data_IF_689306599970
#
_entry.id   IF_689306599970
#
_cell.length_a   1.000
_cell.length_b   1.000
_cell.length_c   1.000
_cell.angle_alpha   90.00
_cell.angle_beta   90.00
_cell.angle_gamma   90.00
#
_symmetry.space_group_name_H-M   'P 1'
#
loop_
_entity.id
_entity.type
_entity.pdbx_description
1 polymer ?
#
# COMPACT_ATOMS: atom_id res chain seq x y z
N UNK A 1 -26.18 27.87 27.15
CA UNK A 1 -27.37 27.11 26.77
C UNK A 1 -27.06 25.75 26.20
N UNK A 2 -27.85 24.33 27.10
CA UNK A 2 -26.69 23.31 26.64
C UNK A 2 -27.26 22.63 25.16
N UNK A 3 -28.28 23.23 24.77
CA UNK A 3 -28.73 22.09 24.06
C UNK A 3 -27.34 22.98 22.14
N UNK A 4 -26.94 24.11 22.52
CA UNK A 4 -26.31 24.45 21.46
C UNK A 4 -24.76 23.88 21.68
N UNK A 5 -24.27 23.47 22.54
CA UNK A 5 -23.34 22.57 22.98
C UNK A 5 -23.18 21.34 22.40
N UNK A 6 -24.38 20.90 22.31
CA UNK A 6 -24.83 19.26 22.07
C UNK A 6 -24.56 19.48 20.30
N UNK A 7 -25.04 19.74 19.66
CA UNK A 7 -25.82 20.16 18.56
C UNK A 7 -24.08 20.85 17.78
N UNK A 8 -22.90 20.83 18.09
CA UNK A 8 -21.47 21.26 17.88
C UNK A 8 -20.93 19.67 18.11
N UNK A 9 -21.19 19.25 19.25
CA UNK A 9 -20.53 18.14 19.75
C UNK A 9 -20.38 16.92 18.78
N UNK A 10 -22.10 16.91 18.21
CA UNK A 10 -22.33 15.98 17.11
C UNK A 10 -21.86 16.48 16.24
N UNK A 11 -22.17 17.21 15.69
CA UNK A 11 -21.33 17.61 14.13
C UNK A 11 -19.93 17.42 14.39
N UNK A 12 -18.50 17.76 15.02
CA UNK A 12 -17.85 17.58 15.53
C UNK A 12 -17.12 16.18 15.27
N UNK A 13 -17.96 15.23 16.29
CA UNK A 13 -17.68 14.04 15.71
C UNK A 13 -17.85 13.37 14.09
N UNK A 14 -19.14 13.87 13.72
CA UNK A 14 -19.10 13.28 12.10
C UNK A 14 -18.05 13.49 11.66
N UNK A 15 -17.52 15.04 11.39
CA UNK A 15 -16.53 15.53 10.82
C UNK A 15 -15.18 14.26 11.17
N UNK A 16 -15.43 14.23 12.15
CA UNK A 16 -13.70 13.41 12.56
C UNK A 16 -13.70 12.49 11.98
N UNK A 17 -14.82 11.45 12.00
CA UNK A 17 -15.27 10.49 11.64
C UNK A 17 -14.98 10.51 10.02
N UNK A 18 -15.67 11.29 9.53
CA UNK A 18 -15.31 11.75 7.93
C UNK A 18 -14.02 11.96 7.16
N UNK A 19 -13.38 12.64 8.46
CA UNK A 19 -12.13 12.94 7.93
C UNK A 19 -10.80 11.97 7.63
N UNK A 20 -10.93 11.27 8.99
CA UNK A 20 -10.37 9.70 9.24
C UNK A 20 -11.07 8.71 8.49
N UNK A 21 -11.75 8.48 7.48
CA UNK A 21 -12.49 7.93 6.95
C UNK A 21 -11.88 7.79 4.93
N UNK A 22 -11.21 8.67 5.15
CA UNK A 22 -10.93 9.86 3.72
C UNK A 22 -9.11 9.19 3.66
N UNK A 23 -8.67 9.75 4.69
CA UNK A 23 -7.39 9.69 4.57
C UNK A 23 -6.65 8.46 4.90
N UNK A 24 -7.81 7.07 5.18
CA UNK A 24 -7.00 5.99 4.72
C UNK A 24 -7.42 5.02 3.47
N UNK A 25 -8.48 6.00 2.98
CA UNK A 25 -8.98 5.04 1.95
C UNK A 25 -7.34 5.60 0.93
N UNK A 26 -7.60 6.95 0.79
CA UNK A 26 -6.77 7.50 -0.10
C UNK A 26 -5.06 6.65 0.08
N UNK A 27 -4.45 6.27 1.30
CA UNK A 27 -3.43 5.68 1.51
C UNK A 27 -3.33 3.93 1.30
N UNK A 28 -4.53 3.56 1.02
CA UNK A 28 -4.83 1.96 0.41
C UNK A 28 -4.09 2.18 -0.90
N UNK A 29 -5.54 3.31 -1.94
CA UNK A 29 -4.70 2.90 -3.31
C UNK A 29 -3.63 3.86 -3.47
N UNK A 30 -2.80 4.55 -2.84
CA UNK A 30 -1.39 4.64 -2.91
C UNK A 30 -0.76 3.65 -2.56
N UNK A 31 -0.66 2.91 -1.75
CA UNK A 31 -0.21 1.43 -1.89
C UNK A 31 -0.24 0.91 -2.90
N UNK A 32 -1.70 0.53 -3.22
CA UNK A 32 -2.01 -0.47 -4.55
C UNK A 32 -1.33 0.15 -5.46
N UNK A 33 -1.32 1.00 -6.23
CA UNK A 33 -0.68 1.75 -7.24
C UNK A 33 0.79 1.86 -7.47
N UNK A 34 1.53 2.24 -6.48
CA UNK A 34 2.73 1.85 -6.09
C UNK A 34 3.15 0.53 -6.42
N UNK A 35 2.51 -0.74 -5.74
CA UNK A 35 3.12 -1.71 -5.60
C UNK A 35 2.94 -2.26 -7.10
N UNK A 36 1.93 -1.93 -7.99
CA UNK A 36 1.33 -2.50 -9.19
C UNK A 36 2.92 -1.79 -10.02
N UNK A 37 3.27 -0.69 -10.08
CA UNK A 37 4.25 0.08 -10.67
C UNK A 37 5.48 -0.47 -10.63
N UNK A 38 5.80 -0.86 -8.85
CA UNK A 38 7.24 -1.42 -8.70
C UNK A 38 6.99 -2.89 -9.17
N UNK A 39 6.19 -3.53 -9.40
CA UNK A 39 5.94 -4.64 -10.15
C UNK A 39 6.48 -4.58 -11.78
N UNK A 40 5.57 -3.31 -12.27
CA UNK A 40 6.45 -3.75 -13.84
C UNK A 40 7.56 -2.88 -14.00
N UNK A 41 8.33 -2.48 -12.74
CA UNK A 41 9.62 -1.72 -13.10
C UNK A 41 10.69 -2.17 -12.43
N UNK A 42 10.73 -2.75 -11.43
CA UNK A 42 11.68 -3.84 -10.25
C UNK A 42 11.70 -5.12 -10.95
N UNK A 43 11.50 -5.83 -11.52
CA UNK A 43 11.65 -7.17 -12.23
C UNK A 43 11.00 -8.00 -11.24
N UNK A 44 9.76 -7.61 -10.30
CA UNK A 44 8.64 -8.21 -9.58
C UNK A 44 9.83 -8.39 -8.18
N UNK A 45 10.67 -7.72 -8.18
CA UNK A 45 11.43 -7.59 -7.07
C UNK A 45 11.06 -6.31 -6.21
N UNK A 46 10.40 -6.57 -4.17
CA UNK A 46 10.04 -5.41 -4.11
C UNK A 46 10.67 -4.96 -2.73
N UNK A 47 11.64 -4.44 -2.11
CA UNK A 47 11.64 -4.21 -0.85
C UNK A 47 10.43 -3.30 0.16
N UNK A 48 10.79 -3.20 1.21
CA UNK A 48 9.93 -2.23 2.18
C UNK A 48 9.76 -0.90 1.76
N UNK A 49 11.30 -0.35 1.75
CA UNK A 49 11.63 0.86 1.27
C UNK A 49 11.40 1.30 0.67
N UNK A 50 11.17 0.60 -0.89
CA UNK A 50 10.92 0.95 -2.22
C UNK A 50 9.46 1.19 -1.73
N UNK A 51 8.59 0.09 -1.76
CA UNK A 51 7.18 0.71 -1.28
C UNK A 51 6.77 2.01 -0.51
N UNK A 52 7.31 1.73 0.63
CA UNK A 52 7.09 2.62 1.34
C UNK A 52 7.56 4.66 1.24
N UNK A 53 8.37 4.61 0.58
CA UNK A 53 9.05 5.55 -0.44
C UNK A 53 8.32 6.00 -1.82
N UNK A 54 7.49 5.13 -2.80
CA UNK A 54 7.07 5.51 -4.31
C UNK A 54 5.75 5.69 -3.72
N UNK A 55 5.25 5.20 -2.72
CA UNK A 55 3.70 5.41 -1.81
C UNK A 55 3.42 6.33 -1.00
N UNK A 56 4.94 6.74 -0.43
CA UNK A 56 5.16 8.06 0.80
C UNK A 56 4.38 8.07 1.59
N UNK A 57 4.11 6.79 1.99
CA UNK A 57 3.41 5.96 3.19
C UNK A 57 4.15 5.91 4.39
N UNK A 58 3.87 5.47 5.85
CA UNK A 58 4.63 5.09 6.71
C UNK A 58 5.01 4.01 6.70
N UNK A 59 6.14 3.35 7.00
CA UNK A 59 6.73 2.16 7.35
C UNK A 59 5.99 0.94 7.26
N UNK A 60 5.13 1.29 8.82
CA UNK A 60 4.29 0.00 9.28
C UNK A 60 3.26 -0.29 8.24
N UNK A 61 2.56 0.59 7.81
CA UNK A 61 1.52 0.72 6.77
C UNK A 61 1.80 -0.10 5.43
N UNK A 62 2.71 -0.09 5.14
CA UNK A 62 3.46 -0.56 3.95
C UNK A 62 4.09 -1.66 4.29
N UNK A 63 4.44 -1.85 5.36
CA UNK A 63 5.07 -3.73 5.44
C UNK A 63 3.85 -4.75 6.29
N UNK A 64 2.82 -4.09 6.60
CA UNK A 64 1.61 -5.07 6.47
C UNK A 64 0.78 -5.20 5.09
N UNK A 65 0.58 -4.23 4.45
CA UNK A 65 0.23 -4.17 3.07
C UNK A 65 1.37 -5.22 2.09
N UNK A 66 2.83 -4.56 2.33
CA UNK A 66 3.48 -6.06 1.50
C UNK A 66 3.68 -7.42 1.68
N UNK A 67 3.45 -7.75 3.43
CA UNK A 67 3.45 -8.97 3.83
C UNK A 67 2.37 -9.47 3.17
N UNK A 68 1.51 -8.82 3.75
CA UNK A 68 -0.28 -9.42 3.09
C UNK A 68 0.04 -9.60 1.39
N UNK A 69 0.39 -8.83 0.74
CA UNK A 69 0.59 -9.26 -0.98
C UNK A 69 1.49 -10.09 -1.02
N UNK A 70 2.44 -10.42 -0.38
CA UNK A 70 3.19 -11.68 0.01
C UNK A 70 3.02 -12.98 0.03
N UNK A 71 2.14 -12.53 1.12
CA UNK A 71 1.03 -14.07 0.99
C UNK A 71 -0.10 -14.74 0.51
N UNK A 72 -1.03 -13.35 -0.03
CA UNK A 72 -1.62 -13.49 -1.53
C UNK A 72 -0.98 -14.26 -2.14
N UNK A 73 -0.02 -13.86 -2.98
CA UNK A 73 0.65 -13.95 -4.48
C UNK A 73 1.71 -14.71 -3.91
N UNK A 74 2.06 -15.81 -2.85
CA UNK A 74 2.86 -16.61 -2.75
C UNK A 74 4.24 -16.06 -2.48
N UNK A 75 4.62 -14.58 -2.42
CA UNK A 75 6.15 -14.19 -2.64
C UNK A 75 7.10 -14.59 -2.06
N UNK A 76 8.30 -14.88 -2.42
CA UNK A 76 9.34 -15.33 -1.49
C UNK A 76 10.09 -14.29 -1.24
N UNK A 77 10.64 -14.35 0.11
CA UNK A 77 11.34 -13.55 0.80
C UNK A 77 12.78 -13.82 0.79
N UNK A 78 13.79 -12.59 -0.09
CA UNK A 78 15.06 -13.03 -0.16
C UNK A 78 15.64 -11.80 0.59
N UNK A 79 17.08 -12.20 0.50
CA UNK A 79 18.26 -11.39 1.09
C UNK A 79 19.11 -11.03 0.27
N UNK A 80 19.12 -9.96 -0.37
CA UNK A 80 20.47 -9.52 -1.10
C UNK A 80 21.49 -9.64 -0.55
N UNK A 81 22.90 -9.06 -1.51
CA UNK A 81 24.59 -9.24 -0.91
C UNK A 81 24.48 -7.96 -0.17
N UNK A 82 24.04 -7.32 -0.09
CA UNK A 82 24.43 -5.99 1.24
C UNK A 82 23.17 -6.30 2.19
N UNK A 83 22.33 -7.47 2.61
CA UNK A 83 21.97 -7.84 3.64
C UNK A 83 20.69 -7.06 3.57
N UNK A 84 20.06 -6.28 2.61
CA UNK A 84 18.92 -6.04 2.33
C UNK A 84 17.77 -7.15 2.36
N UNK A 85 16.44 -7.24 2.78
CA UNK A 85 15.17 -8.04 2.48
C UNK A 85 14.04 -7.12 1.80
N UNK A 86 13.88 -7.87 0.99
CA UNK A 86 13.02 -7.94 -0.66
C UNK A 86 12.17 -9.12 -0.70
N UNK A 87 10.72 -9.22 -1.51
CA UNK A 87 10.46 -9.75 -1.79
C UNK A 87 10.27 -9.90 -3.27
N UNK A 88 10.76 -11.28 -3.65
CA UNK A 88 10.48 -11.78 -5.48
C UNK A 88 9.09 -12.30 -5.33
N UNK A 89 8.27 -11.16 -5.85
CA UNK A 89 6.58 -12.03 -6.81
C UNK A 89 7.06 -12.68 -7.93
N UNK A 90 5.55 -13.17 -8.22
CA UNK A 90 5.69 -14.23 -9.63
C UNK A 90 5.59 -12.93 -10.93
N UNK A 91 6.40 -13.31 -12.08
CA UNK A 91 6.42 -12.38 -12.99
C UNK A 91 4.88 -12.31 -13.48
N UNK A 92 4.53 -11.17 -14.01
CA UNK A 92 3.55 -10.42 -14.74
C UNK A 92 3.68 -10.93 -16.17
N UNK A 93 3.17 -12.26 -16.43
CA UNK A 93 3.34 -13.00 -17.87
C UNK A 93 2.48 -12.41 -18.85
N UNK A 94 2.73 -11.18 -19.49
CA UNK A 94 1.91 -10.91 -20.68
C UNK A 94 2.10 -11.93 -21.69
N UNK A 95 1.07 -12.47 -21.87
CA UNK A 95 1.20 -13.48 -23.13
C UNK A 95 1.44 -12.73 -23.48
N UNK A 96 2.85 -13.41 -25.01
CA UNK A 96 2.98 -12.79 -26.34
C UNK A 96 2.15 -12.37 -27.16
N UNK A 97 1.48 -11.56 -27.50
CA UNK A 97 0.48 -11.60 -28.58
C UNK A 97 1.21 -12.04 -29.90
N UNK A 98 0.57 -13.44 -29.98
CA UNK A 98 1.24 -14.37 -31.33
C UNK A 98 1.11 -13.27 -32.46
N UNK A 99 2.28 -12.87 -33.01
CA UNK A 99 2.27 -12.02 -33.91
C UNK A 99 1.46 -12.85 -35.52
N UNK A 100 0.18 -12.69 -35.81
CA UNK A 100 -0.30 -13.16 -36.70
C UNK A 100 0.01 -12.02 -37.97
#
# INVERSE_FOLDING_TARGET
MPIIDLLLAVSLGFLAVLLLGKATYSQQRQLEDSFYQLLESENSCISLIQLAATARVEPEKARQYLEHQAQVFNAVPEVDADGDTFYRFPKLHRRPSADI
#
